data_IF_306459309396
#
_entry.id   IF_306459309396
#
_cell.length_a   1.000
_cell.length_b   1.000
_cell.length_c   1.000
_cell.angle_alpha   90.00
_cell.angle_beta   90.00
_cell.angle_gamma   90.00
#
_symmetry.space_group_name_H-M   'P 1'
#
loop_
_entity.id
_entity.type
_entity.pdbx_description
1 polymer ?
#
# COMPACT_ATOMS: atom_id res chain seq x y z
N UNK A 1 11.79 -0.49 -24.80
CA UNK A 1 10.12 -0.46 -24.60
C UNK A 1 9.29 0.39 -24.00
N UNK A 2 9.03 1.42 -23.86
CA UNK A 2 8.85 2.50 -22.94
C UNK A 2 7.02 2.35 -23.22
N UNK A 3 6.46 1.70 -21.81
CA UNK A 3 4.88 1.24 -21.68
C UNK A 3 4.87 2.22 -20.78
N UNK A 4 3.57 2.89 -20.64
CA UNK A 4 3.11 4.34 -20.43
C UNK A 4 2.84 4.15 -19.09
N UNK A 5 2.79 5.20 -17.98
CA UNK A 5 2.47 5.82 -17.17
C UNK A 5 1.22 5.57 -16.51
N UNK A 6 0.38 5.58 -17.17
CA UNK A 6 -1.58 6.06 -17.23
C UNK A 6 -1.70 5.02 -16.72
N UNK A 7 -1.91 3.55 -16.53
CA UNK A 7 -2.62 2.78 -16.04
C UNK A 7 -2.00 3.03 -14.20
N UNK A 8 -1.09 2.87 -13.72
CA UNK A 8 -1.03 3.58 -12.62
C UNK A 8 -1.00 4.69 -11.79
N UNK A 9 -1.15 5.90 -12.76
CA UNK A 9 -2.07 7.09 -12.35
C UNK A 9 -3.43 6.54 -12.79
N UNK A 10 -3.74 5.70 -13.05
CA UNK A 10 -5.45 5.81 -12.99
C UNK A 10 -6.08 5.10 -11.70
N UNK A 11 -4.95 3.95 -11.60
CA UNK A 11 -5.05 3.18 -9.91
C UNK A 11 -4.91 4.10 -9.24
N UNK A 12 -4.39 5.30 -9.40
CA UNK A 12 -3.50 5.65 -8.22
C UNK A 12 -4.87 6.85 -8.02
N UNK A 13 -5.61 7.53 -9.22
CA UNK A 13 -6.19 8.94 -9.13
C UNK A 13 -7.42 8.00 -8.64
N UNK A 14 -8.18 6.48 -8.85
CA UNK A 14 -9.39 6.32 -8.18
C UNK A 14 -8.87 5.92 -6.63
N UNK A 15 -7.70 5.19 -6.23
CA UNK A 15 -7.45 5.29 -5.08
C UNK A 15 -7.41 6.14 -4.27
N UNK A 16 -7.12 7.71 -5.06
CA UNK A 16 -7.15 8.82 -4.06
C UNK A 16 -8.76 9.15 -4.11
N UNK A 17 -9.17 8.66 -4.93
CA UNK A 17 -11.28 9.13 -4.75
C UNK A 17 -11.71 8.33 -3.65
N UNK A 18 -11.14 6.90 -4.02
CA UNK A 18 -11.31 5.52 -3.01
C UNK A 18 -11.21 6.12 -1.48
N UNK A 19 -10.04 6.77 -1.48
CA UNK A 19 -9.93 7.15 0.01
C UNK A 19 -10.34 8.63 0.60
N UNK A 20 -10.25 9.15 0.05
CA UNK A 20 -10.72 10.65 0.06
C UNK A 20 -12.50 11.06 0.04
N UNK A 21 -13.06 10.18 -0.50
CA UNK A 21 -14.34 10.24 -0.98
C UNK A 21 -15.20 10.71 0.51
N UNK A 22 -15.04 10.97 1.98
CA UNK A 22 -15.66 11.53 3.26
C UNK A 22 -15.20 12.89 2.59
N UNK A 23 -14.46 13.40 1.95
CA UNK A 23 -13.94 15.05 2.11
C UNK A 23 -14.99 16.16 0.84
N UNK A 24 -15.59 14.80 0.55
CA UNK A 24 -16.34 15.51 -1.08
C UNK A 24 -17.78 15.98 -1.58
N UNK A 25 -18.69 15.18 -0.25
CA UNK A 25 -19.61 14.86 -0.43
C UNK A 25 -20.76 15.82 0.71
N UNK A 26 -20.93 17.12 -0.41
CA UNK A 26 -21.88 18.12 0.09
C UNK A 26 -22.99 17.89 0.86
N UNK A 27 -23.68 18.65 1.55
CA UNK A 27 -24.84 18.94 2.42
C UNK A 27 -25.78 18.54 1.87
N UNK A 28 -25.73 19.22 0.54
CA UNK A 28 -26.99 19.45 -0.16
C UNK A 28 -27.57 17.94 -1.13
N UNK A 29 -27.07 17.73 -1.46
CA UNK A 29 -26.84 16.27 -2.55
C UNK A 29 -27.09 15.18 -1.53
N UNK A 30 -26.44 15.13 -0.42
CA UNK A 30 -27.42 15.14 1.11
C UNK A 30 -28.44 14.29 0.89
N UNK A 31 -29.00 15.48 1.27
CA UNK A 31 -30.89 14.80 2.06
C UNK A 31 -31.72 13.93 0.52
N UNK A 32 -31.16 13.91 -0.59
CA UNK A 32 -31.63 13.32 -1.88
C UNK A 32 -31.15 11.82 -1.74
N UNK A 33 -29.89 12.18 -1.58
CA UNK A 33 -29.57 10.62 -1.86
C UNK A 33 -28.92 9.87 -0.20
N UNK A 34 -28.61 10.91 0.74
CA UNK A 34 -28.63 10.64 2.15
C UNK A 34 -29.61 10.01 3.19
N UNK A 35 -30.90 10.17 2.67
CA UNK A 35 -32.00 9.19 3.60
C UNK A 35 -31.48 7.70 3.40
N UNK A 36 -31.26 7.24 2.31
CA UNK A 36 -31.13 5.83 1.78
C UNK A 36 -29.10 6.04 1.49
N UNK A 37 -28.37 6.13 1.32
CA UNK A 37 -27.03 5.90 0.92
C UNK A 37 -26.11 6.14 2.38
N UNK A 38 -26.55 6.87 3.34
CA UNK A 38 -25.63 7.50 4.58
C UNK A 38 -26.47 6.38 5.56
N UNK A 39 -27.44 5.91 5.07
CA UNK A 39 -27.47 4.69 6.15
C UNK A 39 -26.99 3.61 6.34
N UNK A 40 -26.87 2.90 7.36
CA UNK A 40 -25.59 1.76 7.76
C UNK A 40 -25.74 0.76 6.64
N UNK A 41 -26.62 0.73 6.33
CA UNK A 41 -26.70 -0.35 5.10
C UNK A 41 -26.34 0.16 3.80
N UNK A 42 -26.17 1.64 3.01
CA UNK A 42 -26.25 2.02 1.61
C UNK A 42 -24.64 2.59 1.51
N UNK A 43 -24.03 2.84 2.70
CA UNK A 43 -22.91 3.12 2.85
C UNK A 43 -22.21 2.05 2.87
N UNK A 44 -22.20 0.73 3.14
CA UNK A 44 -21.75 -0.94 2.59
C UNK A 44 -21.67 -0.46 1.04
N UNK A 45 -22.53 -0.56 0.45
CA UNK A 45 -22.89 -0.86 -0.56
C UNK A 45 -21.68 0.37 -1.39
N UNK A 46 -21.37 1.44 -1.04
CA UNK A 46 -20.89 2.45 -1.80
C UNK A 46 -18.80 2.17 -1.33
N UNK A 47 -18.99 1.32 -0.25
CA UNK A 47 -17.62 0.87 0.18
C UNK A 47 -17.10 -0.62 -0.47
N UNK A 48 -18.57 -1.43 -1.03
CA UNK A 48 -18.12 -2.59 -2.08
C UNK A 48 -18.21 -2.24 -3.49
N UNK A 49 -18.46 -0.86 -3.61
CA UNK A 49 -18.36 -0.02 -5.00
C UNK A 49 -16.91 0.05 -5.31
N UNK A 50 -16.81 0.81 -4.57
CA UNK A 50 -14.75 1.21 -4.09
C UNK A 50 -13.66 -0.15 -4.22
N UNK A 51 -14.60 -1.04 -3.89
CA UNK A 51 -13.68 -2.35 -2.95
C UNK A 51 -13.71 -3.06 -4.58
N UNK A 52 -14.63 -3.35 -5.31
CA UNK A 52 -14.63 -4.10 -6.35
C UNK A 52 -14.49 -3.58 -7.68
N UNK A 53 -14.45 -1.87 -7.61
CA UNK A 53 -13.51 -1.26 -8.32
C UNK A 53 -11.80 -1.19 -8.22
N UNK A 54 -11.66 -1.04 -6.93
CA UNK A 54 -10.12 -1.40 -6.56
C UNK A 54 -9.39 -2.71 -6.93
N UNK A 55 -10.25 -4.08 -6.63
CA UNK A 55 -10.25 -4.71 -7.14
C UNK A 55 -9.78 -4.68 -8.70
N UNK A 56 -10.93 -4.53 -9.75
CA UNK A 56 -10.73 -4.43 -11.04
C UNK A 56 -9.42 -3.80 -11.78
N UNK A 57 -9.31 -2.23 -11.23
CA UNK A 57 -7.83 -2.05 -11.29
C UNK A 57 -6.81 -2.89 -11.38
N UNK A 58 -6.34 -3.89 -10.12
CA UNK A 58 -5.56 -4.68 -9.85
C UNK A 58 -5.42 -5.54 -11.05
N UNK A 59 -6.68 -6.13 -11.04
CA UNK A 59 -6.69 -7.00 -11.89
C UNK A 59 -6.57 -6.77 -13.55
N UNK A 60 -6.64 -5.59 -14.14
CA UNK A 60 -6.42 -4.86 -15.36
C UNK A 60 -4.74 -5.20 -15.37
N UNK A 61 -4.51 -4.53 -13.98
CA UNK A 61 -2.82 -4.05 -14.20
C UNK A 61 -1.99 -5.26 -14.11
N UNK A 62 -2.77 -6.58 -13.57
CA UNK A 62 -1.72 -7.97 -14.03
C UNK A 62 -2.30 -8.38 -15.23
N UNK A 63 -3.40 -7.95 -16.44
CA UNK A 63 -3.51 -8.64 -16.92
C UNK A 63 -2.80 -8.20 -18.33
N UNK A 64 -2.52 -7.25 -18.38
CA UNK A 64 -1.89 -6.10 -19.21
C UNK A 64 -0.27 -6.70 -19.74
N UNK A 65 -0.23 -7.70 -19.17
CA UNK A 65 0.56 -8.39 -19.42
C UNK A 65 2.34 -7.95 -19.99
N UNK A 66 3.28 -7.37 -19.25
CA UNK A 66 4.56 -6.84 -19.41
C UNK A 66 5.85 -7.36 -18.65
N UNK A 67 5.16 -8.71 -17.88
CA UNK A 67 5.90 -8.98 -16.99
C UNK A 67 6.58 -10.32 -17.28
N UNK A 68 8.04 -10.33 -17.89
CA UNK A 68 8.67 -11.22 -18.57
C UNK A 68 8.69 -12.60 -17.77
N UNK A 69 7.93 -13.95 -17.95
CA UNK A 69 7.95 -14.52 -17.64
C UNK A 69 8.73 -15.19 -16.18
N UNK A 70 9.79 -14.78 -16.04
CA UNK A 70 10.68 -15.09 -15.28
C UNK A 70 10.16 -13.94 -13.89
N UNK A 71 9.57 -13.12 -14.12
CA UNK A 71 9.52 -11.46 -13.00
C UNK A 71 8.24 -12.03 -12.72
N UNK A 72 7.14 -12.64 -13.33
CA UNK A 72 5.99 -12.75 -13.22
C UNK A 72 6.40 -14.11 -12.09
N UNK A 73 7.12 -15.20 -12.35
CA UNK A 73 7.36 -16.30 -11.40
C UNK A 73 7.85 -16.17 -9.96
N UNK A 74 9.37 -14.72 -10.27
CA UNK A 74 9.59 -14.53 -8.94
C UNK A 74 8.72 -13.66 -8.42
N UNK A 75 7.61 -12.70 -9.02
CA UNK A 75 6.58 -11.83 -8.08
C UNK A 75 5.83 -13.31 -7.59
N UNK A 76 5.33 -13.61 -7.90
CA UNK A 76 4.65 -15.07 -7.29
C UNK A 76 5.18 -15.61 -6.08
N UNK A 77 6.94 -15.97 -6.66
CA UNK A 77 7.18 -16.74 -5.17
C UNK A 77 7.13 -15.72 -3.73
N UNK A 78 7.45 -14.07 -4.32
CA UNK A 78 7.64 -12.91 -3.54
C UNK A 78 6.22 -12.97 -2.73
N UNK A 79 5.40 -12.69 -3.85
CA UNK A 79 3.63 -12.41 -3.51
C UNK A 79 3.48 -13.80 -2.46
N UNK A 80 4.17 -14.99 -2.63
CA UNK A 80 3.97 -16.26 -1.54
C UNK A 80 4.33 -16.12 -0.40
N UNK A 81 6.11 -15.66 -0.19
CA UNK A 81 6.07 -15.11 1.10
C UNK A 81 5.72 -14.26 2.01
N UNK A 82 5.81 -13.16 1.27
CA UNK A 82 5.36 -12.13 2.17
C UNK A 82 3.73 -12.46 2.82
N UNK A 83 2.84 -13.00 2.01
CA UNK A 83 1.70 -13.88 2.33
C UNK A 83 1.62 -14.54 3.70
N UNK A 84 2.64 -15.53 3.77
CA UNK A 84 3.40 -16.73 4.70
C UNK A 84 3.43 -15.71 5.82
N UNK A 85 4.48 -14.72 5.69
CA UNK A 85 4.70 -13.17 6.71
C UNK A 85 3.57 -12.73 7.56
N UNK A 86 2.84 -12.96 6.53
CA UNK A 86 1.50 -12.15 7.21
C UNK A 86 0.60 -13.07 8.57
N UNK A 87 0.73 -14.08 8.03
CA UNK A 87 0.20 -15.23 9.11
C UNK A 87 0.88 -15.16 10.43
N UNK A 88 2.76 -15.13 10.31
CA UNK A 88 3.10 -14.67 11.62
C UNK A 88 2.84 -13.53 12.46
N UNK A 89 2.35 -12.35 11.74
CA UNK A 89 2.15 -11.28 12.74
C UNK A 89 0.22 -11.08 12.63
N UNK A 90 -0.30 -12.02 12.38
CA UNK A 90 -2.01 -11.87 12.76
C UNK A 90 -1.95 -11.68 14.22
N UNK A 91 -2.87 -10.93 14.39
CA UNK A 91 -3.08 -10.82 15.73
C UNK A 91 -2.05 -10.31 16.55
N UNK A 92 -1.02 -9.41 16.58
CA UNK A 92 -0.17 -8.78 17.44
C UNK A 92 -0.18 -7.55 16.50
N UNK A 93 -0.62 -6.39 18.17
CA UNK A 93 -0.51 -5.12 17.82
C UNK A 93 0.32 -4.56 16.88
N UNK A 94 0.71 -4.33 15.94
CA UNK A 94 1.71 -3.31 14.76
C UNK A 94 2.93 -4.33 14.78
N UNK A 95 2.95 -5.99 14.65
CA UNK A 95 3.79 -7.06 14.10
C UNK A 95 3.49 -7.30 12.73
N UNK A 96 3.85 -6.32 11.93
CA UNK A 96 3.56 -6.90 10.54
C UNK A 96 4.71 -6.96 9.76
N UNK A 97 5.65 -7.68 9.80
CA UNK A 97 6.67 -8.49 8.79
C UNK A 97 6.68 -8.35 7.71
N UNK A 98 5.37 -7.92 6.94
CA UNK A 98 5.14 -7.95 5.35
C UNK A 98 5.85 -6.96 4.85
N UNK A 99 5.71 -5.52 5.71
CA UNK A 99 6.50 -4.31 5.06
C UNK A 99 7.76 -4.42 4.28
N UNK A 100 9.03 -5.23 5.09
CA UNK A 100 10.16 -4.81 5.46
C UNK A 100 10.47 -5.65 3.86
N UNK A 101 9.79 -6.52 3.69
CA UNK A 101 9.86 -7.64 2.34
C UNK A 101 9.65 -7.03 1.06
N UNK A 102 8.31 -6.50 1.37
CA UNK A 102 8.03 -5.41 0.48
C UNK A 102 8.78 -4.47 0.12
N UNK A 103 8.94 -3.74 1.02
CA UNK A 103 10.18 -2.29 1.04
C UNK A 103 11.32 -2.75 -0.22
N UNK A 104 11.86 -4.16 0.84
CA UNK A 104 13.39 -4.44 0.05
C UNK A 104 13.42 -4.79 -1.44
N UNK A 105 12.02 -5.47 -1.50
CA UNK A 105 12.08 -6.47 -3.16
C UNK A 105 11.68 -5.28 -4.08
N UNK A 106 10.53 -4.19 -3.72
CA UNK A 106 10.20 -2.92 -4.30
C UNK A 106 11.82 -2.23 -4.55
N UNK A 107 12.42 -1.81 -3.61
CA UNK A 107 13.60 -1.43 -4.08
C UNK A 107 14.39 -2.10 -4.96
N UNK A 108 14.69 -2.79 -5.30
CA UNK A 108 15.38 -3.82 -6.17
C UNK A 108 15.02 -3.82 -7.84
N UNK A 109 13.84 -4.39 -7.48
CA UNK A 109 12.66 -4.79 -9.07
C UNK A 109 11.78 -3.21 -9.23
N UNK A 110 11.66 -2.66 -8.53
CA UNK A 110 11.57 -1.11 -9.28
C UNK A 110 10.18 -0.82 -8.71
N UNK A 111 8.90 0.27 -9.44
CA UNK A 111 7.76 0.59 -8.80
C UNK A 111 6.72 -0.52 -9.34
N UNK A 112 6.97 -0.23 -10.85
CA UNK A 112 6.06 -1.35 -11.37
C UNK A 112 5.98 -2.84 -10.30
N UNK A 113 7.06 -3.37 -9.95
CA UNK A 113 7.13 -4.84 -9.34
C UNK A 113 6.77 -4.44 -7.78
N UNK A 114 6.80 -3.17 -7.30
CA UNK A 114 6.86 -3.19 -6.13
C UNK A 114 5.00 -2.84 -5.69
N UNK A 115 4.61 -2.26 -6.83
CA UNK A 115 2.88 -1.86 -6.86
C UNK A 115 2.36 -3.18 -7.38
N UNK A 116 2.85 -4.06 -7.79
CA UNK A 116 1.98 -5.29 -8.19
C UNK A 116 1.97 -6.41 -7.04
N UNK A 117 3.33 -6.27 -6.41
CA UNK A 117 3.75 -7.25 -4.99
C UNK A 117 2.81 -6.97 -3.67
N UNK A 118 2.52 -5.89 -3.36
CA UNK A 118 2.26 -4.78 -2.47
C UNK A 118 0.37 -5.26 -2.72
N UNK A 119 -0.10 -4.95 -4.01
CA UNK A 119 -1.39 -5.40 -4.15
C UNK A 119 -1.19 -7.14 -4.24
N UNK A 120 -0.80 -7.74 -5.04
CA UNK A 120 -1.40 -9.16 -4.67
C UNK A 120 -0.65 -9.86 -3.33
N UNK A 121 0.14 -9.52 -2.32
CA UNK A 121 0.67 -10.33 -1.29
C UNK A 121 -0.73 -9.78 -0.58
N UNK A 122 -0.90 -8.88 -0.35
CA UNK A 122 -2.26 -8.32 1.11
C UNK A 122 -3.59 -9.10 -0.07
N UNK A 123 -3.66 -9.22 -1.17
CA UNK A 123 -5.36 -9.78 -1.46
C UNK A 123 -5.11 -11.59 -1.54
N UNK A 124 -4.02 -11.89 -1.72
CA UNK A 124 -3.43 -13.71 -1.43
C UNK A 124 -3.40 -13.75 -0.09
N UNK A 125 -2.88 -12.97 0.93
CA UNK A 125 -2.56 -13.24 2.34
C UNK A 125 -4.42 -13.22 3.09
N UNK A 126 -5.07 -12.40 2.59
CA UNK A 126 -6.55 -11.97 2.81
C UNK A 126 -7.55 -13.76 2.51
N UNK A 127 -7.15 -14.16 1.49
CA UNK A 127 -7.67 -15.29 0.40
C UNK A 127 -7.43 -16.34 1.83
N UNK A 128 -5.92 -16.02 2.47
CA UNK A 128 -5.13 -17.53 2.50
C UNK A 128 -6.12 -17.12 4.47
N UNK A 129 -6.11 -16.29 4.85
CA UNK A 129 -6.34 -16.29 6.28
C UNK A 129 -8.41 -15.63 6.29
N UNK A 130 -8.77 -15.72 5.16
CA UNK A 130 -10.40 -15.54 5.39
C UNK A 130 -10.93 -14.23 5.29
N UNK A 131 -9.68 -13.15 5.96
CA UNK A 131 -9.65 -12.04 5.66
C UNK A 131 -10.29 -10.93 4.74
N UNK A 132 -11.47 -11.62 3.90
CA UNK A 132 -12.16 -10.73 2.88
C UNK A 132 -13.35 -10.11 3.34
N UNK A 133 -12.86 -8.43 3.08
CA UNK A 133 -13.88 -7.63 3.36
C UNK A 133 -14.03 -6.33 3.11
N UNK A 134 -14.55 -5.65 3.17
CA UNK A 134 -15.03 -4.24 2.57
C UNK A 134 -13.55 -3.54 2.85
N UNK A 135 -12.95 -3.51 3.69
CA UNK A 135 -11.37 -3.08 3.81
C UNK A 135 -10.14 -3.41 3.07
N UNK A 136 -10.36 -4.92 2.41
CA UNK A 136 -9.22 -5.45 1.89
C UNK A 136 -9.07 -4.27 0.54
N UNK A 137 -9.77 -4.08 -0.14
CA UNK A 137 -9.31 -3.22 -1.41
C UNK A 137 -8.07 -2.43 -1.42
N UNK A 138 -8.63 -1.39 0.26
CA UNK A 138 -7.63 -0.33 0.56
C UNK A 138 -6.57 -0.91 0.86
N UNK A 139 -6.20 -2.05 1.99
CA UNK A 139 -5.44 -2.41 1.91
C UNK A 139 -4.05 -2.57 0.87
N UNK A 140 -4.94 -3.55 -0.44
CA UNK A 140 -4.30 -3.51 -1.41
C UNK A 140 -4.11 -2.45 -2.33
N UNK A 141 -4.50 -1.51 -2.36
CA UNK A 141 -3.56 -0.06 -2.88
C UNK A 141 -3.06 0.56 -2.24
N UNK A 142 -3.19 0.63 -0.63
CA UNK A 142 -2.07 1.18 -0.17
C UNK A 142 -0.91 0.36 0.22
N UNK A 143 -0.91 -0.65 -0.02
CA UNK A 143 0.62 -1.73 0.24
C UNK A 143 0.91 -1.81 -1.31
N UNK A 144 -0.06 -1.86 -2.11
CA UNK A 144 0.55 -1.38 -3.78
C UNK A 144 1.74 0.41 -3.83
N UNK A 145 0.87 0.99 -3.33
CA UNK A 145 1.80 2.77 -3.46
C UNK A 145 2.92 2.29 -2.31
N UNK A 146 2.63 2.14 -1.23
CA UNK A 146 4.19 1.85 -0.62
C UNK A 146 4.91 1.03 -0.95
N UNK A 147 4.77 0.02 -1.81
CA UNK A 147 5.76 -0.85 -3.08
C UNK A 147 6.03 0.23 -3.47
N UNK A 148 4.79 0.75 -4.25
CA UNK A 148 5.76 1.82 -5.57
C UNK A 148 6.77 3.21 -5.19
N UNK A 149 6.40 3.43 -3.57
CA UNK A 149 7.24 4.36 -3.99
C UNK A 149 8.70 3.74 -3.18
N UNK A 150 8.40 2.86 -2.46
CA UNK A 150 9.91 2.17 -2.26
C UNK A 150 10.84 1.72 -3.66
N UNK A 151 10.23 1.33 -4.45
CA UNK A 151 10.46 1.50 -6.17
C UNK A 151 11.19 2.69 -6.77
N UNK A 152 10.86 3.76 -5.92
CA UNK A 152 11.15 5.02 -6.35
C UNK A 152 12.22 5.83 -6.19
N UNK A 153 12.57 4.98 -4.48
CA UNK A 153 13.40 5.40 -4.19
C UNK A 153 15.15 5.83 -4.68
N UNK A 154 15.70 6.86 -4.81
CA UNK A 154 17.27 6.84 -5.79
C UNK A 154 18.29 6.20 -5.18
N UNK A 155 18.40 5.44 -6.50
CA UNK A 155 18.93 4.28 -6.76
C UNK A 155 21.00 4.53 -6.22
N UNK A 156 21.13 5.68 -6.03
CA UNK A 156 22.91 6.26 -6.20
C UNK A 156 22.77 6.00 -4.58
N UNK A 157 21.93 6.19 -3.56
CA UNK A 157 22.48 5.50 -2.17
C UNK A 157 22.90 4.64 -2.33
N UNK A 158 23.91 3.67 -1.41
CA UNK A 158 24.09 2.00 -1.84
C UNK A 158 24.78 2.12 0.02
N UNK A 159 25.10 0.86 0.32
CA UNK A 159 25.76 1.06 1.60
C UNK A 159 24.78 1.57 2.92
N UNK A 160 25.79 2.06 3.59
CA UNK A 160 24.87 2.83 5.14
C UNK A 160 23.76 3.41 4.74
N UNK A 161 24.27 4.63 3.61
CA UNK A 161 22.85 5.57 2.83
C UNK A 161 21.79 4.68 2.48
N UNK A 162 21.95 4.01 2.07
CA UNK A 162 20.73 2.68 1.28
C UNK A 162 19.65 2.52 2.71
N UNK A 163 20.58 1.95 3.63
CA UNK A 163 19.88 1.42 4.74
C UNK A 163 19.34 2.51 5.46
N UNK A 164 19.94 3.45 5.72
CA UNK A 164 19.21 4.58 6.32
C UNK A 164 17.82 5.45 5.27
N UNK A 165 17.84 5.03 4.07
CA UNK A 165 16.70 5.48 3.46
C UNK A 165 15.58 4.70 3.78
N UNK A 166 16.12 3.50 3.36
CA UNK A 166 14.99 2.04 3.60
C UNK A 166 14.49 2.39 5.12
N UNK A 167 15.11 2.62 6.29
CA UNK A 167 14.81 2.47 7.80
C UNK A 167 13.66 3.86 8.07
N UNK A 168 13.95 5.01 7.02
CA UNK A 168 13.15 6.17 6.94
C UNK A 168 11.67 6.15 6.34
N UNK A 169 12.33 5.45 5.42
CA UNK A 169 11.33 4.83 4.27
C UNK A 169 10.10 3.59 4.88
N UNK A 170 10.83 2.72 5.91
CA UNK A 170 9.69 1.99 6.39
C UNK A 170 8.32 2.54 7.60
N UNK A 171 9.17 3.51 8.38
CA UNK A 171 8.90 4.11 9.12
C UNK A 171 8.09 5.50 8.27
N UNK A 172 8.06 5.87 7.36
CA UNK A 172 6.84 6.50 6.92
C UNK A 172 5.59 5.69 5.83
N UNK A 173 6.09 4.63 6.03
CA UNK A 173 5.24 3.44 4.94
C UNK A 173 4.77 3.02 6.19
N UNK A 174 4.92 2.55 7.83
CA UNK A 174 4.28 2.52 8.55
C UNK A 174 3.16 3.11 8.73
N UNK A 175 3.26 4.49 9.49
CA UNK A 175 2.45 5.42 9.45
C UNK A 175 1.50 5.96 8.36
N UNK A 176 1.57 5.85 7.16
CA UNK A 176 1.02 6.22 5.65
C UNK A 176 0.46 5.32 5.59
N UNK A 177 0.03 4.13 5.95
CA UNK A 177 -0.55 2.75 5.75
C UNK A 177 -1.57 2.87 6.67
N UNK A 178 -1.57 3.04 8.61
CA UNK A 178 -2.09 3.60 9.03
C UNK A 178 -2.86 4.34 9.02
N UNK A 179 -2.56 5.79 8.51
CA UNK A 179 -3.24 7.21 8.23
C UNK A 179 -4.39 6.87 7.16
N UNK A 180 -4.37 5.90 5.98
CA UNK A 180 -4.91 5.59 5.21
C UNK A 180 -6.17 4.60 5.55
N UNK A 181 -5.64 3.73 6.20
CA UNK A 181 -6.81 2.58 7.14
C UNK A 181 -7.55 3.75 8.33
N UNK A 182 -7.39 4.29 8.66
CA UNK A 182 -8.20 4.94 9.53
C UNK A 182 -9.09 5.88 8.41
N UNK A 183 -8.46 7.01 7.44
CA UNK A 183 -9.45 7.87 6.72
C UNK A 183 -10.78 7.04 6.82
N UNK A 184 -10.18 5.72 5.93
CA UNK A 184 -11.17 5.26 5.46
C UNK A 184 -12.38 4.53 6.45
N UNK A 185 -11.38 4.71 7.15
CA UNK A 185 -12.60 3.63 9.08
C UNK A 185 -13.32 5.22 9.71
N UNK A 186 -12.45 6.13 9.77
CA UNK A 186 -12.76 7.15 10.26
C UNK A 186 -14.66 8.08 10.41
N UNK A 187 -14.98 8.23 9.00
CA UNK A 187 -16.75 8.24 8.68
C UNK A 187 -17.42 7.23 9.31
N UNK A 188 -17.35 5.86 9.82
CA UNK A 188 -17.83 4.69 10.30
C UNK A 188 -17.76 4.61 11.43
N UNK A 189 -16.71 4.85 12.31
CA UNK A 189 -16.40 4.58 13.62
C UNK A 189 -16.73 5.59 14.62
N UNK A 190 -16.82 6.95 14.09
CA UNK A 190 -17.15 8.22 15.08
C UNK A 190 -18.44 8.45 15.13
N UNK A 191 -18.98 8.33 16.30
CA UNK A 191 -20.56 8.68 16.69
C UNK A 191 -20.42 9.77 16.36
N UNK A 192 -21.99 9.87 16.59
CA UNK A 192 -22.58 11.25 15.99
C UNK A 192 -22.32 12.71 16.72
N UNK A 193 -21.44 12.47 18.03
CA UNK A 193 -21.25 13.49 18.82
C UNK A 193 -20.15 13.81 19.40
N UNK A 194 -18.89 13.67 19.13
CA UNK A 194 -17.80 13.67 19.74
C UNK A 194 -16.93 14.57 19.13
N UNK A 195 -15.94 15.49 19.58
CA UNK A 195 -14.98 16.01 18.84
C UNK A 195 -14.35 15.74 17.95
N UNK A 196 -14.26 14.44 17.66
CA UNK A 196 -12.97 13.84 16.96
C UNK A 196 -14.27 13.26 15.58
N UNK A 197 -15.31 13.56 15.97
CA UNK A 197 -16.43 12.78 14.58
C UNK A 197 -16.18 13.76 13.15
N UNK A 198 -16.26 12.94 12.41
CA UNK A 198 -16.35 13.21 11.01
C UNK A 198 -17.54 14.40 11.00
N UNK A 199 -17.39 15.26 10.29
CA UNK A 199 -18.91 16.16 9.62
C UNK A 199 -19.15 15.77 8.67
N UNK A 200 -20.47 15.37 8.44
CA UNK A 200 -21.07 15.48 6.73
C UNK A 200 -21.31 16.82 6.52
N UNK A 201 -20.67 17.31 5.38
CA UNK A 201 -20.65 18.72 4.63
C UNK A 201 -20.26 19.67 5.35
N UNK A 202 -19.33 19.80 6.30
CA UNK A 202 -18.92 20.40 6.88
C UNK A 202 -17.36 21.30 5.92
N UNK A 203 -16.54 21.92 6.48
CA UNK A 203 -14.97 22.34 5.54
C UNK A 203 -14.35 21.58 5.68
N UNK A 204 -13.76 21.51 4.34
CA UNK A 204 -12.54 20.43 4.27
C UNK A 204 -11.22 20.58 5.12
N UNK A 205 -11.36 21.66 5.80
CA UNK A 205 -10.00 22.02 6.68
C UNK A 205 -10.45 21.88 7.79
N UNK A 206 -11.53 21.58 8.75
CA UNK A 206 -12.18 21.27 10.04
C UNK A 206 -12.16 19.65 9.88
N UNK A 207 -12.66 18.98 8.88
CA UNK A 207 -12.73 17.18 8.78
C UNK A 207 -10.75 17.08 9.05
N UNK A 208 -10.16 17.74 8.20
CA UNK A 208 -8.78 17.10 8.06
C UNK A 208 -8.38 17.43 9.51
N UNK A 209 -8.68 18.54 10.15
CA UNK A 209 -7.18 18.90 11.65
C UNK A 209 -8.25 17.81 12.82
N UNK A 210 -9.61 17.66 12.51
CA UNK A 210 -10.29 16.26 13.60
C UNK A 210 -9.75 14.75 12.76
N UNK A 211 -10.05 14.68 11.99
CA UNK A 211 -8.69 13.97 11.34
C UNK A 211 -7.61 13.20 11.89
N UNK A 212 -7.20 14.28 11.68
CA UNK A 212 -5.64 14.14 12.17
C UNK A 212 -5.60 13.38 13.82
N UNK A 213 -6.15 14.53 14.95
CA UNK A 213 -6.26 14.24 16.03
C UNK A 213 -6.84 12.78 16.25
N UNK A 214 -7.75 12.48 15.53
CA UNK A 214 -8.18 10.87 15.60
C UNK A 214 -7.18 10.23 15.44
N UNK A 215 -6.70 10.09 14.00
CA UNK A 215 -5.60 9.09 13.88
C UNK A 215 -4.11 9.21 14.73
N UNK A 216 -3.95 10.18 15.56
CA UNK A 216 -3.27 10.58 16.95
C UNK A 216 -3.67 10.12 18.15
N UNK A 217 -4.84 10.10 18.11
CA UNK A 217 -5.34 8.92 19.57
C UNK A 217 -5.88 8.14 19.50
N UNK A 218 -6.01 7.47 18.25
CA UNK A 218 -6.43 6.30 18.01
C UNK A 218 -5.11 5.05 17.59
N UNK A 219 -4.87 5.58 16.58
CA UNK A 219 -3.89 4.14 15.66
C UNK A 219 -2.10 4.38 16.02
N UNK A 220 -1.83 5.15 17.20
CA UNK A 220 -0.26 5.16 17.67
C UNK A 220 0.09 3.71 18.15
N UNK A 221 -1.08 3.08 18.74
CA UNK A 221 -0.70 1.95 19.34
C UNK A 221 -0.16 1.07 18.35
N UNK A 222 -0.33 1.14 16.86
CA UNK A 222 -0.43 0.40 15.87
C UNK A 222 0.60 0.64 14.98
N UNK A 223 0.92 1.97 15.16
CA UNK A 223 1.55 2.58 13.97
C UNK A 223 3.09 2.53 14.58
N UNK A 224 3.56 2.41 15.93
CA UNK A 224 4.30 2.94 16.14
C UNK A 224 5.73 1.34 16.22
N UNK A 225 4.98 0.23 16.71
CA UNK A 225 5.13 -0.98 16.70
C UNK A 225 5.55 -1.48 15.70
N UNK A 226 4.90 -1.02 14.74
CA UNK A 226 4.79 -1.85 12.66
C UNK A 226 5.85 -0.97 12.37
N UNK A 227 6.34 0.71 12.90
CA UNK A 227 7.55 1.30 12.16
C UNK A 227 9.12 0.85 13.02
N UNK A 228 8.97 0.87 14.35
CA UNK A 228 10.04 -0.01 14.75
C UNK A 228 10.24 -1.85 14.62
N UNK A 229 9.08 -2.28 14.32
CA UNK A 229 9.36 -3.88 14.01
C UNK A 229 9.89 -3.73 12.65
N UNK A 230 9.21 -3.14 11.46
CA UNK A 230 9.43 -2.90 9.97
C UNK A 230 11.16 -2.17 9.97
N UNK A 231 10.86 -1.43 11.11
CA UNK A 231 12.68 -0.73 11.05
C UNK A 231 13.98 -1.93 11.41
N UNK A 232 13.64 -2.13 12.64
CA UNK A 232 14.47 -3.39 13.01
C UNK A 232 15.05 -4.41 12.25
N UNK A 233 13.17 -4.94 11.32
CA UNK A 233 13.72 -6.03 10.40
C UNK A 233 15.32 -5.80 9.02
N UNK A 234 14.52 -4.27 8.68
CA UNK A 234 15.20 -3.71 7.74
C UNK A 234 16.77 -3.28 8.05
N UNK A 235 17.00 -2.96 9.33
CA UNK A 235 18.32 -2.96 9.80
C UNK A 235 19.09 -4.46 9.98
N UNK A 236 18.40 -5.44 10.23
CA UNK A 236 19.34 -7.41 10.40
C UNK A 236 19.05 -7.50 9.07
N UNK A 237 17.94 -7.22 8.10
CA UNK A 237 18.31 -8.09 7.15
C UNK A 237 18.47 -7.44 5.69
N UNK A 238 18.48 -6.20 5.77
CA UNK A 238 18.25 -5.26 4.02
C UNK A 238 19.90 -6.27 3.26
N UNK A 239 20.71 -6.22 4.44
CA UNK A 239 22.10 -6.20 3.47
C UNK A 239 22.09 -7.85 2.76
N UNK A 240 22.00 -8.90 3.62
CA UNK A 240 21.74 -10.07 2.82
C UNK A 240 20.63 -10.24 1.77
N UNK A 241 19.25 -9.62 2.17
CA UNK A 241 18.02 -9.85 1.35
C UNK A 241 18.17 -9.12 0.50
N UNK A 242 18.54 -7.61 0.52
CA UNK A 242 19.26 -7.00 -0.96
C UNK A 242 20.22 -7.45 -1.61
N UNK A 243 21.19 -8.16 -1.09
CA UNK A 243 22.19 -8.62 -2.13
C UNK A 243 21.26 -10.07 -2.53
N UNK A 244 20.79 -11.15 -2.32
CA UNK A 244 19.89 -12.01 -3.08
C UNK A 244 19.01 -11.70 -3.83
N UNK A 245 18.52 -10.14 -3.30
CA UNK A 245 17.31 -9.82 -4.87
C UNK A 245 17.99 -9.77 -5.44
N UNK A 246 18.98 -8.57 -5.73
CA UNK A 246 20.27 -7.81 -6.92
C UNK A 246 20.46 -9.06 -7.37
N UNK A 247 20.66 -10.41 -6.87
CA UNK A 247 21.42 -11.56 -7.39
C UNK A 247 20.44 -11.88 -8.15
N UNK A 248 19.24 -12.39 -8.14
CA UNK A 248 18.47 -12.93 -8.71
C UNK A 248 17.78 -11.47 -9.82
N UNK A 249 18.05 -10.24 -9.94
CA UNK A 249 17.38 -9.66 -10.35
C UNK A 249 18.70 -9.14 -11.56
N UNK A 250 19.88 -9.70 -11.60
CA UNK A 250 20.89 -9.61 -12.80
C UNK A 250 21.13 -10.91 -13.22
N UNK A 251 20.73 -12.35 -12.69
CA UNK A 251 20.41 -13.42 -13.77
C UNK A 251 18.86 -13.93 -14.75
N UNK A 252 17.84 -12.47 -14.20
CA UNK A 252 16.81 -12.41 -15.26
C UNK A 252 16.94 -11.45 -16.13
N UNK A 253 17.49 -10.38 -15.90
CA UNK A 253 18.21 -9.46 -17.03
C UNK A 253 19.68 -9.58 -17.09
N UNK A 254 19.93 -10.56 -18.34
CA UNK A 254 21.57 -10.43 -18.90
C UNK A 254 22.12 -9.51 -19.41
N UNK A 255 21.41 -9.00 -20.50
CA UNK A 255 21.40 -8.09 -21.44
C UNK A 255 21.56 -6.70 -20.95
N UNK A 256 21.09 -6.14 -19.70
CA UNK A 256 21.61 -5.00 -19.40
C UNK A 256 22.94 -4.74 -19.02
N UNK A 257 23.54 -5.54 -18.48
CA UNK A 257 24.92 -5.51 -17.82
C UNK A 257 25.64 -5.64 -18.89
N UNK A 258 25.77 -6.17 -20.33
CA UNK A 258 26.70 -6.22 -21.35
C UNK A 258 26.40 -5.00 -22.30
N UNK A 259 25.73 -4.04 -22.39
CA UNK A 259 25.54 -2.43 -22.46
C UNK A 259 26.35 -1.71 -21.76
N UNK A 260 26.90 -2.28 -20.60
CA UNK A 260 27.45 -1.17 -19.71
C UNK A 260 29.05 -1.64 -19.51
N UNK A 261 29.26 -2.56 -20.23
CA UNK A 261 30.77 -3.53 -20.44
C UNK A 261 31.18 -2.67 -21.95
N UNK A 262 30.22 -2.65 -23.02
CA UNK A 262 30.39 -2.22 -24.00
C UNK A 262 31.03 -0.64 -24.26
N UNK A 263 30.38 0.39 -23.19
CA UNK A 263 30.50 1.67 -22.85
C UNK A 263 32.14 1.95 -22.37
N UNK A 264 32.78 0.97 -21.74
CA UNK A 264 33.56 1.29 -20.98
C UNK A 264 34.91 0.54 -21.45
N UNK A 265 35.12 0.07 -22.66
CA UNK A 265 36.29 0.20 -23.88
C UNK A 265 35.72 0.83 -24.55
#
# INVERSE_FOLDING_TARGET
>A
MKLRIPTLTIATFLGVIAFTWPLYFPSNSIAAISHDFLNPTSAKWFALLISFTAIAIIAIEINRGLLDSKTVALLGVLTALVAALRLIGAGAIGVEPIWFLIILAARVFGVRFGFSLGALSLGLSALLTGGIGPWLPFQMIAAAWIGAGAGKLPKRFSGRGELVTLICYGIFAAEFFGALMDLQLWPWIAGTDSQLSFIPGGALAENLHRFVIFHFATAMAWDIPRAIFTSVLIALTAKPVLASLRRADRKLNPISHAKVQTVAL
#
